data_IF_933716828270
#
_entry.id   IF_933716828270
#
_cell.length_a   1.000
_cell.length_b   1.000
_cell.length_c   1.000
_cell.angle_alpha   90.00
_cell.angle_beta   90.00
_cell.angle_gamma   90.00
#
_symmetry.space_group_name_H-M   'P 1'
#
loop_
_entity.id
_entity.type
_entity.pdbx_description
1 polymer ?
#
# COMPACT_ATOMS: atom_id res chain seq x y z
N UNK A 1 12.65 -8.29 -4.26
CA UNK A 1 12.45 -8.44 -2.86
C UNK A 1 11.21 -8.88 -2.72
N UNK A 2 10.57 -9.32 -1.25
CA UNK A 2 9.19 -9.91 -1.41
C UNK A 2 8.35 -8.59 -0.91
N UNK A 3 7.17 -9.37 -1.20
CA UNK A 3 5.83 -8.24 -0.77
C UNK A 3 6.15 -7.62 0.50
N UNK A 4 6.71 -8.70 2.11
CA UNK A 4 6.70 -7.86 3.14
C UNK A 4 8.16 -6.92 3.53
N UNK A 5 9.20 -7.64 2.38
CA UNK A 5 10.93 -6.32 2.23
C UNK A 5 9.53 -5.38 1.74
N UNK A 6 9.28 -5.05 0.93
CA UNK A 6 8.66 -3.81 0.35
C UNK A 6 7.73 -3.00 1.22
N UNK A 7 6.90 -3.21 2.08
CA UNK A 7 6.00 -3.21 2.67
C UNK A 7 6.96 -2.35 4.07
N UNK A 8 8.47 -2.96 4.39
CA UNK A 8 8.81 -2.30 5.42
C UNK A 8 9.40 -1.37 4.94
N UNK A 9 10.02 -1.72 3.82
CA UNK A 9 10.82 -0.93 3.13
C UNK A 9 10.27 0.87 3.12
N UNK A 10 8.84 0.72 2.61
CA UNK A 10 7.87 1.79 1.74
C UNK A 10 8.02 2.41 3.62
N UNK A 11 7.22 1.40 4.75
CA UNK A 11 7.07 2.23 5.96
C UNK A 11 8.04 3.24 6.68
N UNK A 12 9.56 3.12 6.47
CA UNK A 12 10.40 3.54 6.69
C UNK A 12 10.80 4.90 6.26
N UNK A 13 10.99 4.57 4.38
CA UNK A 13 10.63 5.70 3.54
C UNK A 13 9.75 6.98 3.96
N UNK A 14 8.63 6.26 3.78
CA UNK A 14 7.41 7.65 4.36
C UNK A 14 7.94 8.24 5.58
N UNK A 15 7.85 7.86 6.67
CA UNK A 15 8.45 8.18 8.05
C UNK A 15 9.23 9.11 7.64
N UNK A 16 10.57 8.52 7.00
CA UNK A 16 11.46 9.11 6.81
C UNK A 16 11.02 11.06 6.14
N UNK A 17 10.80 10.64 4.72
CA UNK A 17 10.09 11.79 4.32
C UNK A 17 9.33 12.53 5.28
N UNK A 18 8.36 12.45 6.04
CA UNK A 18 7.34 13.02 7.18
C UNK A 18 8.13 14.13 7.80
N UNK A 19 9.08 13.08 8.41
CA UNK A 19 10.08 13.78 9.55
C UNK A 19 10.93 14.80 8.96
N UNK A 20 11.35 14.61 8.02
CA UNK A 20 12.24 16.01 6.99
C UNK A 20 11.31 16.88 6.44
N UNK A 21 10.15 17.05 6.25
CA UNK A 21 8.90 18.07 5.92
C UNK A 21 8.60 18.25 7.48
N UNK A 22 8.48 17.61 8.36
CA UNK A 22 7.81 18.19 10.34
C UNK A 22 9.19 19.05 10.50
N UNK A 23 10.31 18.58 10.64
CA UNK A 23 11.78 19.47 10.86
C UNK A 23 11.51 20.52 9.63
N UNK A 24 11.88 20.84 8.56
CA UNK A 24 11.80 22.15 7.67
C UNK A 24 11.08 22.92 8.05
N UNK A 25 9.60 22.81 8.79
CA UNK A 25 8.94 23.41 9.63
C UNK A 25 8.69 23.65 10.80
N UNK A 26 10.07 23.82 11.10
CA UNK A 26 10.38 24.27 12.10
C UNK A 26 9.71 23.44 13.36
N UNK A 27 9.59 21.73 13.50
CA UNK A 27 8.78 21.09 13.76
C UNK A 27 9.79 20.21 15.05
N UNK A 28 9.66 19.45 15.93
CA UNK A 28 10.46 18.50 16.58
C UNK A 28 10.67 17.18 16.08
N UNK A 29 11.63 16.90 16.06
CA UNK A 29 11.33 15.47 15.71
C UNK A 29 10.99 13.98 16.82
N UNK A 30 10.51 14.42 17.68
CA UNK A 30 10.17 13.42 19.08
C UNK A 30 8.12 13.90 19.10
N UNK A 31 7.82 14.59 18.13
CA UNK A 31 6.52 15.23 18.34
C UNK A 31 6.16 14.15 17.22
N UNK A 32 5.42 12.97 17.49
CA UNK A 32 4.87 11.65 16.79
C UNK A 32 3.82 12.50 16.13
N UNK A 33 3.06 13.04 16.77
CA UNK A 33 2.09 13.03 16.26
C UNK A 33 2.07 14.27 14.95
N UNK A 34 2.69 15.20 14.83
CA UNK A 34 2.85 16.07 14.44
C UNK A 34 3.77 15.14 12.41
N UNK A 35 4.32 14.01 12.82
CA UNK A 35 5.29 13.22 12.04
C UNK A 35 3.81 12.65 10.98
N UNK A 36 2.93 11.60 12.21
CA UNK A 36 2.09 10.90 11.90
C UNK A 36 1.08 11.93 10.53
N UNK A 37 0.11 13.15 11.42
CA UNK A 37 -0.27 14.00 10.43
C UNK A 37 0.53 14.23 9.04
N UNK A 38 1.40 14.74 9.00
CA UNK A 38 2.56 14.93 7.98
C UNK A 38 2.52 13.51 6.99
N UNK A 39 1.69 12.46 7.61
CA UNK A 39 2.14 11.60 6.14
C UNK A 39 0.44 10.74 5.94
N UNK A 40 -0.75 11.32 6.66
CA UNK A 40 -2.40 11.03 6.34
C UNK A 40 -1.90 12.06 4.70
N UNK A 41 -3.46 11.66 4.38
CA UNK A 41 -3.67 12.24 2.80
C UNK A 41 -2.41 12.71 1.92
N UNK A 42 -0.93 11.58 1.89
CA UNK A 42 -0.38 11.29 0.94
C UNK A 42 -0.60 10.60 0.10
N UNK A 43 0.76 10.49 -1.15
CA UNK A 43 0.39 9.41 -2.52
C UNK A 43 2.00 9.57 -2.32
N UNK A 44 2.45 7.83 -2.21
CA UNK A 44 3.23 7.84 -2.56
C UNK A 44 3.72 6.46 -3.32
N UNK A 45 5.16 6.39 -4.40
CA UNK A 45 4.97 5.04 -5.00
C UNK A 45 6.07 4.01 -4.10
N UNK A 46 5.22 3.39 -4.18
CA UNK A 46 6.16 1.79 -3.18
C UNK A 46 6.99 1.14 -4.45
N UNK A 47 7.98 0.39 -3.48
CA UNK A 47 9.38 -0.02 -4.16
C UNK A 47 8.85 -1.54 -4.38
N UNK A 48 7.66 -2.15 -4.85
CA UNK A 48 7.11 -2.95 -5.92
C UNK A 48 6.41 -2.00 -7.12
N UNK A 49 6.70 -0.93 -6.77
CA UNK A 49 6.01 -0.12 -8.43
C UNK A 49 5.14 0.88 -8.40
N UNK A 50 3.95 -0.02 -7.75
CA UNK A 50 2.62 0.98 -7.68
C UNK A 50 2.22 2.09 -6.50
N UNK A 51 1.46 3.01 -7.02
CA UNK A 51 0.51 3.86 -5.91
C UNK A 51 0.11 3.36 -4.61
N UNK A 52 0.78 4.03 -3.50
CA UNK A 52 0.07 4.08 -2.61
C UNK A 52 -0.40 5.49 -2.53
N UNK A 53 -2.47 5.08 -1.48
CA UNK A 53 -2.63 6.79 -1.17
C UNK A 53 -2.68 6.45 0.11
N UNK A 54 -2.38 7.24 1.57
CA UNK A 54 -2.59 6.84 3.03
C UNK A 54 -4.00 8.08 3.39
N UNK A 55 -4.54 7.53 4.23
CA UNK A 55 -5.64 8.24 4.21
C UNK A 55 -5.96 9.61 5.68
N UNK A 56 -6.97 9.89 5.58
CA UNK A 56 -7.15 10.24 6.84
C UNK A 56 -7.13 10.08 8.33
N UNK A 57 -7.11 8.46 8.52
CA UNK A 57 -7.19 7.82 9.14
C UNK A 57 -6.11 7.18 9.54
N UNK A 58 -5.05 7.45 8.55
CA UNK A 58 -3.60 7.20 8.60
C UNK A 58 -3.59 5.80 7.81
N UNK A 59 -4.62 4.75 7.45
CA UNK A 59 -4.66 3.60 6.51
C UNK A 59 -4.20 4.16 5.53
N UNK A 60 -3.24 2.87 4.76
CA UNK A 60 -2.95 2.68 3.65
C UNK A 60 -3.73 2.14 2.61
N UNK A 61 -4.81 2.69 1.39
CA UNK A 61 -5.70 2.96 0.45
C UNK A 61 -5.25 1.28 -0.14
N UNK A 62 -5.82 0.23 -0.33
CA UNK A 62 -5.92 -0.91 -0.86
C UNK A 62 -6.20 -1.25 -2.20
N UNK A 63 -5.26 -1.89 -3.15
CA UNK A 63 -5.57 -2.35 -4.68
C UNK A 63 -5.43 -4.04 -3.93
N UNK A 64 -6.49 -4.42 -4.56
CA UNK A 64 -7.08 -6.26 -4.33
C UNK A 64 -7.28 -6.94 -5.47
N UNK A 65 -6.29 -7.68 -5.74
CA UNK A 65 -6.85 -9.18 -6.63
C UNK A 65 -8.06 -9.61 -6.25
N UNK A 66 -8.72 -10.08 -6.77
CA UNK A 66 -9.59 -11.48 -6.51
C UNK A 66 -9.41 -12.66 -7.16
N UNK A 67 -8.43 -13.33 -6.36
CA UNK A 67 -8.89 -14.90 -6.84
C UNK A 67 -9.60 -15.99 -6.17
N UNK A 68 -9.71 -16.86 -7.36
CA UNK A 68 -10.80 -18.13 -7.30
C UNK A 68 -9.78 -19.22 -7.39
N UNK A 69 -10.08 -20.50 -6.73
CA UNK A 69 -9.96 -21.19 -7.02
C UNK A 69 -10.28 -22.19 -8.38
N UNK A 70 -9.58 -22.57 -8.88
CA UNK A 70 -9.68 -23.23 -10.39
C UNK A 70 -8.58 -24.25 -10.61
N UNK A 71 -8.35 -24.56 -11.89
CA UNK A 71 -7.54 -25.95 -12.40
C UNK A 71 -6.51 -25.08 -13.35
N UNK A 72 -5.02 -25.01 -12.92
CA UNK A 72 -4.00 -24.19 -13.51
C UNK A 72 -3.69 -25.72 -14.14
N UNK A 73 -2.18 -25.01 -15.47
CA UNK A 73 -1.61 -25.83 -15.77
C UNK A 73 0.03 -25.41 -15.35
N UNK A 74 0.63 -27.01 -14.42
CA UNK A 74 2.16 -26.66 -13.85
C UNK A 74 2.93 -26.50 -14.88
N UNK A 75 4.26 -26.50 -14.55
CA UNK A 75 5.94 -26.50 -15.82
C UNK A 75 5.63 -27.84 -16.80
N UNK A 76 5.02 -28.87 -15.94
CA UNK A 76 4.73 -30.02 -16.70
C UNK A 76 3.85 -30.71 -17.33
N UNK A 77 2.75 -29.10 -18.18
CA UNK A 77 1.58 -29.13 -18.79
C UNK A 77 1.05 -30.34 -17.69
N UNK A 78 0.19 -30.52 -16.40
CA UNK A 78 -0.70 -31.29 -15.82
C UNK A 78 -1.05 -30.47 -15.29
N UNK A 79 -2.86 -30.21 -15.51
CA UNK A 79 -3.61 -30.13 -14.93
C UNK A 79 -3.59 -30.29 -13.57
N UNK A 80 -3.41 -28.80 -12.60
CA UNK A 80 -3.69 -29.14 -11.30
C UNK A 80 -4.18 -27.32 -10.75
N UNK A 81 -5.02 -28.49 -9.37
CA UNK A 81 -5.96 -27.04 -8.93
C UNK A 81 -4.74 -25.81 -8.07
N UNK A 82 -5.43 -24.89 -8.65
CA UNK A 82 -4.84 -23.32 -8.25
C UNK A 82 -5.32 -22.23 -8.08
N UNK A 83 -5.05 -20.84 -8.11
CA UNK A 83 -5.32 -19.89 -7.55
C UNK A 83 -5.35 -19.05 -9.28
N UNK A 84 -6.37 -18.67 -9.43
CA UNK A 84 -6.63 -17.67 -10.58
C UNK A 84 -7.13 -16.69 -10.61
N UNK A 85 -6.78 -15.45 -10.91
CA UNK A 85 -7.38 -13.61 -10.70
C UNK A 85 -8.12 -13.76 -11.56
N UNK A 86 -9.66 -13.41 -11.08
CA UNK A 86 -10.88 -13.19 -11.58
C UNK A 86 -11.55 -11.59 -11.37
N UNK A 87 -10.89 -11.05 -10.57
CA UNK A 87 -10.96 -9.29 -10.95
C UNK A 87 -9.95 -8.41 -9.40
N UNK A 88 -10.73 -7.59 -9.79
CA UNK A 88 -10.02 -6.51 -8.82
C UNK A 88 -10.58 -5.65 -8.60
N UNK A 89 -10.61 -5.31 -6.97
CA UNK A 89 -11.17 -4.20 -5.91
C UNK A 89 -10.16 -2.88 -6.72
N UNK A 90 -10.68 -1.91 -6.71
CA UNK A 90 -9.23 -0.52 -7.00
C UNK A 90 -9.63 0.85 -6.18
N UNK A 91 -9.18 1.38 -5.38
CA UNK A 91 -10.05 2.61 -4.70
C UNK A 91 -9.65 3.78 -5.49
N UNK A 92 -10.88 4.17 -6.29
CA UNK A 92 -10.32 5.44 -6.88
C UNK A 92 -10.63 6.19 -5.76
N UNK A 93 -10.13 7.64 -5.73
CA UNK A 93 -10.16 8.95 -4.37
C UNK A 93 -11.56 9.36 -4.55
N UNK A 94 -12.74 8.66 -5.27
CA UNK A 94 -14.06 8.93 -5.64
C UNK A 94 -14.87 8.20 -4.37
N UNK A 95 -14.51 7.10 -4.25
CA UNK A 95 -15.38 5.89 -3.70
C UNK A 95 -15.81 5.40 -2.10
N UNK A 96 -17.28 6.32 -2.31
CA UNK A 96 -17.63 5.95 -0.73
C UNK A 96 -18.29 4.53 -1.02
N UNK A 97 -18.07 3.72 0.06
CA UNK A 97 -18.34 2.36 -0.23
C UNK A 97 -20.34 2.64 -0.31
N UNK A 98 -20.59 1.70 -1.25
CA UNK A 98 -22.10 1.31 -1.29
C UNK A 98 -22.68 1.10 0.08
N UNK A 99 -23.21 1.97 0.86
CA UNK A 99 -24.42 1.52 2.49
C UNK A 99 -25.50 0.99 1.50
#
# INVERSE_FOLDING_TARGET
ISAEAAYLYDAVHLYAKALIKVLRHGGRPRNGTAIIEAIKGTKYRSAMGYHVYIDENGDAAGNYTVLARGLTCNLKNKTVPGLMPVGTFSQTQSDKLPT
#
